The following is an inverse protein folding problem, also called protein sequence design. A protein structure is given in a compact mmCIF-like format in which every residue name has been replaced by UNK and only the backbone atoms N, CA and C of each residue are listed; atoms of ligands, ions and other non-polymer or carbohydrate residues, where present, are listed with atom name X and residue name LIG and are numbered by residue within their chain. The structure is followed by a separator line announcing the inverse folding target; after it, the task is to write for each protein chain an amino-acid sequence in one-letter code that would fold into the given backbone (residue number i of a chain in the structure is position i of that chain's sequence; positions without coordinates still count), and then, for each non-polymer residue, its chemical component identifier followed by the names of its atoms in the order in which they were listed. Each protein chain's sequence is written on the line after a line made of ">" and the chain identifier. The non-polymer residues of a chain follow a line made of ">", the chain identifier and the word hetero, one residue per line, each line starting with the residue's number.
data_IF_147932591157
#
_entry.id   IF_147932591157
#
_cell.length_a   1.000
_cell.length_b   1.000
_cell.length_c   1.000
_cell.angle_alpha   90.00
_cell.angle_beta   90.00
_cell.angle_gamma   90.00
#
_symmetry.space_group_name_H-M   'P 1'
#
loop_
_entity.id
_entity.type
_entity.pdbx_description
1 polymer ?
#
# COMPACT_ATOMS: atom_id res chain seq x y z
N UNK A 1 -15.64 -3.88 18.57
CA UNK A 1 -16.53 -2.29 18.03
C UNK A 1 -14.71 -1.61 17.39
N UNK A 2 -14.96 -1.21 16.55
CA UNK A 2 -13.14 -0.32 15.88
C UNK A 2 -13.78 1.13 16.03
N UNK A 3 -13.06 1.65 16.59
CA UNK A 3 -12.83 2.88 17.24
C UNK A 3 -12.60 3.60 15.60
N UNK A 4 -13.74 4.38 15.15
CA UNK A 4 -13.28 4.91 13.87
C UNK A 4 -12.64 6.50 14.40
N UNK A 5 -11.67 6.90 14.17
CA UNK A 5 -11.14 7.65 14.12
C UNK A 5 -12.02 9.14 13.86
N UNK A 6 -12.28 9.93 15.26
CA UNK A 6 -13.13 10.62 15.42
C UNK A 6 -12.13 12.23 15.79
N UNK A 7 -11.92 13.03 14.75
CA UNK A 7 -11.16 14.09 14.72
C UNK A 7 -12.04 15.49 15.97
N UNK A 8 -10.92 15.14 16.79
CA UNK A 8 -11.37 16.32 17.79
C UNK A 8 -11.74 17.98 16.88
N UNK A 9 -12.50 18.42 17.45
CA UNK A 9 -12.22 20.17 16.93
C UNK A 9 -10.94 21.57 17.15
N UNK A 10 -10.65 20.89 18.09
CA UNK A 10 -9.39 21.15 18.55
C UNK A 10 -7.94 21.54 18.02
N UNK A 11 -8.02 20.20 16.62
CA UNK A 11 -7.05 20.27 15.95
C UNK A 11 -7.23 21.11 14.48
N UNK A 12 -8.48 21.61 14.19
CA UNK A 12 -8.85 22.23 13.11
C UNK A 12 -8.08 23.86 13.52
N UNK A 13 -7.76 23.69 14.50
CA UNK A 13 -7.32 25.79 15.00
C UNK A 13 -6.43 26.03 15.57
N UNK A 14 -5.58 24.73 15.44
CA UNK A 14 -3.93 24.81 15.95
C UNK A 14 -3.43 24.49 14.24
N UNK A 15 -3.78 23.47 13.46
CA UNK A 15 -3.65 22.88 12.05
C UNK A 15 -2.27 23.45 11.43
N UNK A 16 -1.26 23.41 12.33
CA UNK A 16 -0.13 23.59 11.51
C UNK A 16 0.69 22.72 10.20
N UNK A 17 1.20 23.59 9.50
CA UNK A 17 1.59 22.33 8.27
C UNK A 17 2.34 21.85 8.42
N UNK A 18 3.07 22.03 9.45
CA UNK A 18 4.16 21.04 10.03
C UNK A 18 4.12 21.09 11.69
N UNK A 19 3.84 19.66 11.74
CA UNK A 19 3.95 18.84 13.25
C UNK A 19 5.42 18.57 13.74
N UNK A 20 5.67 19.32 15.11
CA UNK A 20 6.54 19.03 16.22
C UNK A 20 6.51 17.45 16.62
N UNK A 21 8.09 16.73 15.93
CA UNK A 21 7.72 15.22 16.30
C UNK A 21 7.61 14.87 17.63
N UNK A 22 8.49 15.65 18.58
CA UNK A 22 8.35 15.54 19.98
C UNK A 22 6.98 15.32 20.66
N UNK A 23 6.10 16.22 20.11
CA UNK A 23 4.74 16.63 21.04
C UNK A 23 3.63 16.04 20.12
N UNK A 24 4.12 15.37 19.12
CA UNK A 24 3.17 14.85 18.03
C UNK A 24 2.30 13.59 18.77
N UNK A 25 1.20 13.56 18.44
CA UNK A 25 0.14 12.58 18.25
C UNK A 25 -0.17 11.53 17.39
N UNK A 26 -0.41 9.98 17.04
CA UNK A 26 -0.77 9.75 16.00
C UNK A 26 -2.15 10.13 15.78
N UNK A 27 -2.74 10.90 16.49
CA UNK A 27 -4.50 11.93 16.22
C UNK A 27 -3.52 12.88 15.57
N UNK A 28 -2.98 13.94 15.82
CA UNK A 28 -2.44 14.80 15.15
C UNK A 28 -1.64 14.64 14.04
N UNK A 29 -1.34 13.21 13.63
CA UNK A 29 -0.70 12.74 12.53
C UNK A 29 -1.71 12.59 11.37
N UNK A 30 -3.04 11.81 12.26
CA UNK A 30 -4.04 11.37 11.11
C UNK A 30 -4.70 12.62 10.26
N UNK A 31 -4.53 13.33 11.58
CA UNK A 31 -5.78 15.04 11.09
C UNK A 31 -4.73 15.57 9.69
N UNK A 32 -3.90 15.38 10.02
CA UNK A 32 -2.33 16.10 9.64
C UNK A 32 -2.41 15.18 7.92
N UNK A 33 -2.40 14.01 8.75
CA UNK A 33 -2.52 13.31 6.74
C UNK A 33 -3.68 13.14 5.70
N UNK A 34 -4.58 13.41 6.84
CA UNK A 34 -6.17 13.73 5.58
C UNK A 34 -6.17 14.92 5.20
N UNK A 35 -6.17 16.37 5.81
CA UNK A 35 -6.07 17.16 5.95
C UNK A 35 -4.79 17.90 4.72
N UNK A 36 -3.74 17.86 4.98
CA UNK A 36 -2.50 18.52 3.98
C UNK A 36 -2.07 16.94 2.92
N UNK A 37 -2.43 15.59 3.23
CA UNK A 37 -1.55 14.79 2.45
C UNK A 37 -2.55 14.53 1.49
N UNK A 38 -3.86 14.85 1.75
CA UNK A 38 -5.25 14.32 1.04
C UNK A 38 -5.56 12.86 1.19
N UNK A 39 -5.16 11.82 2.38
CA UNK A 39 -5.03 10.34 1.86
C UNK A 39 -6.36 10.30 2.32
N UNK A 40 -7.00 9.26 2.36
CA UNK A 40 -8.20 8.16 2.47
C UNK A 40 -8.43 8.22 4.30
N UNK A 41 -9.58 8.09 4.60
CA UNK A 41 -9.53 7.67 5.71
C UNK A 41 -8.93 5.92 6.04
N UNK A 42 -9.25 5.14 5.21
CA UNK A 42 -8.83 3.84 5.01
C UNK A 42 -7.53 3.62 4.64
N UNK A 43 -7.04 4.40 4.59
CA UNK A 43 -5.30 4.90 4.06
C UNK A 43 -4.91 5.34 5.49
N UNK A 44 -5.42 5.77 6.34
CA UNK A 44 -4.76 6.64 7.52
C UNK A 44 -5.14 5.50 8.34
N UNK A 45 -6.29 4.88 8.92
CA UNK A 45 -6.06 3.70 9.42
C UNK A 45 -5.08 2.42 9.65
N UNK A 46 -5.20 2.05 8.26
CA UNK A 46 -4.24 1.14 7.86
C UNK A 46 -2.68 1.56 8.08
N UNK A 47 -2.14 3.13 7.45
CA UNK A 47 -1.07 3.31 8.52
C UNK A 47 -0.61 3.86 9.51
N UNK A 48 -1.50 4.05 10.23
CA UNK A 48 -1.38 3.95 12.15
C UNK A 48 -1.13 2.27 12.63
N UNK A 49 -2.33 1.33 12.02
CA UNK A 49 -2.29 -0.16 12.51
C UNK A 49 -0.39 -0.15 11.89
N UNK A 50 -0.08 -0.44 10.85
CA UNK A 50 1.16 -0.52 10.67
C UNK A 50 2.41 0.17 11.71
N UNK A 51 2.09 1.67 11.56
CA UNK A 51 3.39 2.51 12.79
C UNK A 51 2.83 2.18 14.22
N UNK A 52 1.46 1.49 14.55
CA UNK A 52 1.39 1.03 16.13
C UNK A 52 2.31 -0.81 15.99
N UNK A 53 2.49 -1.60 15.12
CA UNK A 53 3.12 -2.61 14.43
C UNK A 53 4.51 -2.48 14.84
N UNK A 54 5.03 -1.63 14.10
CA UNK A 54 6.44 -0.56 13.84
C UNK A 54 7.02 -0.57 15.15
N UNK A 55 6.51 0.44 16.14
CA UNK A 55 6.32 0.47 17.46
C UNK A 55 7.04 -0.50 18.07
N UNK A 56 5.69 -1.31 18.01
CA UNK A 56 6.16 -2.76 18.85
C UNK A 56 7.49 -4.06 18.55
N UNK A 57 8.33 -3.78 17.19
CA UNK A 57 8.87 -4.69 16.84
C UNK A 57 9.81 -5.23 17.74
N UNK A 58 10.09 -6.33 18.16
CA UNK A 58 10.93 -7.10 19.04
C UNK A 58 12.35 -5.96 18.93
N UNK A 59 12.81 -7.01 18.05
CA UNK A 59 14.26 -5.85 17.58
C UNK A 59 14.88 -4.85 16.95
N UNK A 60 14.29 -4.38 16.36
CA UNK A 60 14.50 -2.90 15.97
C UNK A 60 12.69 -2.04 16.00
N UNK A 61 12.32 -1.73 17.11
CA UNK A 61 11.55 -0.44 17.25
C UNK A 61 11.33 -0.09 16.90
N UNK A 62 10.76 0.77 16.34
CA UNK A 62 10.66 2.22 15.61
C UNK A 62 10.25 3.23 16.60
N UNK A 63 10.62 4.42 16.45
CA UNK A 63 10.11 5.82 17.68
C UNK A 63 9.67 6.94 16.47
N UNK A 64 8.59 7.03 16.42
CA UNK A 64 7.59 7.75 15.07
C UNK A 64 8.01 9.66 16.27
N UNK A 65 8.42 9.61 17.12
CA UNK A 65 8.38 10.85 18.23
C UNK A 65 9.52 11.19 17.56
N UNK A 66 10.86 10.51 17.14
CA UNK A 66 12.01 10.78 17.10
C UNK A 66 12.55 9.76 16.10
N UNK A 67 12.21 9.78 14.62
CA UNK A 67 12.64 8.78 13.45
C UNK A 67 14.00 8.98 13.15
N UNK A 68 14.76 8.47 13.16
CA UNK A 68 16.22 7.49 13.03
C UNK A 68 16.25 7.07 11.75
N UNK A 69 17.06 7.50 11.08
CA UNK A 69 16.98 6.51 9.62
C UNK A 69 17.39 5.48 9.25
N UNK A 70 18.48 5.46 10.13
CA UNK A 70 19.57 4.19 10.37
C UNK A 70 18.93 3.25 10.83
N UNK A 71 17.86 3.83 12.11
CA UNK A 71 16.99 2.29 12.71
C UNK A 71 15.67 1.61 11.30
N UNK A 72 15.65 2.71 11.20
CA UNK A 72 14.23 2.39 9.70
C UNK A 72 14.25 1.36 8.82
N UNK A 73 16.03 1.52 8.09
CA UNK A 73 16.68 0.53 7.36
C UNK A 73 17.01 -0.47 8.33
N UNK A 74 17.34 -0.35 8.95
CA UNK A 74 17.63 -2.21 10.11
C UNK A 74 16.64 -2.59 10.47
N UNK A 75 15.58 -1.93 10.01
CA UNK A 75 14.14 -2.30 10.38
C UNK A 75 13.55 -2.93 9.40
N UNK A 76 13.39 -2.25 8.03
CA UNK A 76 13.41 -3.19 6.71
C UNK A 76 13.89 -3.87 6.87
N UNK A 77 15.51 -3.99 6.28
CA UNK A 77 16.12 -5.20 6.08
C UNK A 77 16.28 -6.33 6.83
N UNK A 78 15.67 -6.44 8.19
CA UNK A 78 15.09 -7.54 9.42
C UNK A 78 14.02 -7.76 8.57
N UNK A 79 13.27 -7.37 8.51
CA UNK A 79 11.92 -7.90 7.87
C UNK A 79 11.69 -8.44 6.71
N UNK A 80 12.39 -7.85 5.82
CA UNK A 80 13.47 -8.59 4.33
C UNK A 80 13.91 -9.94 4.33
N UNK A 81 14.93 -9.85 4.95
CA UNK A 81 15.88 -11.27 5.19
C UNK A 81 15.03 -12.08 5.99
N UNK A 82 15.01 -11.84 7.25
CA UNK A 82 14.44 -12.42 8.35
C UNK A 82 12.98 -12.84 8.96
N UNK A 83 12.41 -12.08 8.55
CA UNK A 83 10.70 -12.37 8.28
C UNK A 83 10.14 -12.89 7.30
N UNK A 84 10.81 -12.62 6.02
CA UNK A 84 10.52 -12.70 4.81
C UNK A 84 9.15 -12.23 3.73
N UNK A 85 9.29 -10.85 4.33
CA UNK A 85 8.16 -9.75 4.46
C UNK A 85 7.82 -9.57 2.98
N UNK A 86 6.43 -9.95 2.31
CA UNK A 86 6.37 -9.70 1.13
C UNK A 86 6.69 -8.08 0.56
N UNK A 87 7.15 -7.58 -0.42
CA UNK A 87 7.58 -6.63 -0.90
C UNK A 87 6.15 -5.62 -0.59
N UNK A 88 5.03 -5.81 -0.57
CA UNK A 88 4.01 -5.09 -0.78
C UNK A 88 3.46 -5.07 0.98
N UNK A 89 4.07 -5.80 1.92
CA UNK A 89 3.96 -5.26 3.18
C UNK A 89 5.26 -4.03 3.81
N UNK A 90 6.92 -4.39 3.03
CA UNK A 90 7.33 -3.40 2.93
C UNK A 90 6.96 -2.38 2.51
N UNK A 91 6.26 -2.25 1.58
CA UNK A 91 5.45 -1.19 0.46
C UNK A 91 4.74 -0.14 1.41
N UNK A 92 4.28 -0.44 2.72
CA UNK A 92 3.04 -0.19 3.26
C UNK A 92 3.93 0.38 4.68
N UNK A 93 4.63 -0.16 5.29
CA UNK A 93 5.42 0.40 6.21
C UNK A 93 6.65 1.33 5.67
N UNK A 94 6.44 1.40 4.25
CA UNK A 94 7.49 2.19 3.90
C UNK A 94 6.43 3.71 3.33
N UNK A 95 5.18 3.49 3.19
CA UNK A 95 4.46 4.40 3.07
C UNK A 95 3.91 5.18 4.38
N UNK A 96 4.00 4.29 5.15
CA UNK A 96 3.43 4.61 7.00
C UNK A 96 4.51 5.50 7.40
N UNK A 97 5.83 5.15 7.20
CA UNK A 97 7.17 6.09 7.65
C UNK A 97 6.90 7.52 6.92
N UNK A 98 6.82 7.39 5.48
CA UNK A 98 6.62 8.84 4.59
C UNK A 98 5.48 9.67 4.99
N UNK A 99 4.47 9.24 5.97
CA UNK A 99 3.32 9.63 5.95
C UNK A 99 3.39 10.59 7.74
N UNK A 100 4.85 10.27 7.96
CA UNK A 100 4.76 10.29 9.40
C UNK A 100 5.68 11.91 8.97
N UNK A 101 6.79 11.65 8.00
CA UNK A 101 7.96 12.48 7.77
C UNK A 101 7.15 13.53 7.03
N UNK A 102 6.36 13.57 6.16
CA UNK A 102 5.75 14.26 5.51
C UNK A 102 5.07 14.86 6.77
N UNK A 103 3.96 14.61 7.74
CA UNK A 103 3.56 15.51 8.38
C UNK A 103 4.81 16.06 9.54
N UNK A 104 5.90 16.07 9.69
CA UNK A 104 7.03 16.30 10.42
C UNK A 104 8.05 17.67 9.61
N UNK A 105 7.55 17.39 8.23
CA UNK A 105 8.16 18.67 6.97
C UNK A 105 9.04 17.94 6.51
N UNK A 106 9.42 16.61 7.07
CA UNK A 106 10.80 16.30 6.37
C UNK A 106 10.28 15.61 4.74
N UNK A 107 11.51 15.68 4.36
CA UNK A 107 11.36 15.54 2.56
C UNK A 107 11.61 13.98 2.91
N UNK A 108 10.64 13.26 2.25
CA UNK A 108 10.75 11.50 2.36
C UNK A 108 11.52 11.23 1.32
N UNK A 109 12.06 11.80 0.04
CA UNK A 109 12.72 11.65 -0.40
C UNK A 109 14.34 11.27 0.04
N UNK A 110 14.71 12.22 0.64
CA UNK A 110 15.80 11.93 1.96
C UNK A 110 15.78 10.84 2.43
N UNK A 111 14.89 9.83 2.76
CA UNK A 111 15.08 8.16 3.29
C UNK A 111 14.49 6.98 2.23
N UNK A 112 15.50 7.07 1.52
CA UNK A 112 15.09 6.45 0.47
C UNK A 112 15.04 4.70 0.83
N UNK A 113 14.85 4.05 0.56
CA UNK A 113 14.58 2.95 0.40
C UNK A 113 14.18 1.94 -0.77
N UNK A 114 14.93 0.94 -1.27
CA UNK A 114 14.69 0.48 -2.63
C UNK A 114 14.15 -0.86 -2.47
N UNK A 115 12.39 -1.08 -2.41
CA UNK A 115 11.88 -2.00 -2.04
C UNK A 115 12.64 -3.39 -3.30
N UNK A 116 12.25 -4.24 -2.93
CA UNK A 116 12.29 -6.14 -3.52
C UNK A 116 10.88 -5.84 -4.56
N UNK A 117 11.54 -6.36 -5.77
CA UNK A 117 10.78 -6.80 -6.84
C UNK A 117 9.77 -7.28 -6.50
N UNK A 118 8.37 -6.80 -6.58
CA UNK A 118 7.22 -7.29 -6.65
C UNK A 118 6.58 -7.91 -7.64
N UNK A 119 6.04 -8.90 -7.30
CA UNK A 119 5.50 -10.12 -8.43
C UNK A 119 4.77 -9.64 -9.16
N UNK A 120 4.90 -9.36 -10.61
CA UNK A 120 4.02 -8.80 -11.28
C UNK A 120 2.88 -9.45 -11.64
N UNK A 121 1.56 -8.79 -10.66
CA UNK A 121 0.31 -9.09 -10.48
C UNK A 121 -0.46 -9.43 -12.13
N UNK A 122 -0.48 -10.64 -12.89
CA UNK A 122 -0.82 -11.07 -14.18
C UNK A 122 -2.56 -10.89 -13.92
N UNK A 123 -3.44 -10.29 -14.14
CA UNK A 123 -5.09 -10.54 -14.34
C UNK A 123 -5.30 -11.96 -14.98
N UNK A 124 -6.34 -12.50 -13.99
CA UNK A 124 -6.39 -13.81 -14.61
C UNK A 124 -7.56 -12.99 -15.58
N UNK A 125 -7.78 -13.18 -16.63
CA UNK A 125 -9.13 -12.95 -17.63
C UNK A 125 -9.60 -14.45 -17.33
N UNK A 126 -11.02 -14.50 -17.05
CA UNK A 126 -11.50 -15.36 -16.67
C UNK A 126 -12.61 -15.18 -17.62
N UNK A 127 -13.66 -15.92 -18.70
CA UNK A 127 -14.29 -16.00 -19.97
C UNK A 127 -15.36 -16.14 -18.60
N UNK A 128 -16.48 -15.33 -19.28
CA UNK A 128 -17.93 -15.44 -18.65
C UNK A 128 -18.89 -16.32 -18.93
N UNK A 129 -19.32 -16.61 -18.40
CA UNK A 129 -20.46 -17.56 -18.29
C UNK A 129 -21.20 -18.34 -19.63
N UNK A 130 -21.26 -16.74 -20.43
CA UNK A 130 -22.15 -16.45 -21.43
C UNK A 130 -21.24 -17.71 -22.63
N UNK A 131 -19.56 -16.81 -22.51
CA UNK A 131 -18.47 -17.24 -23.49
C UNK A 131 -18.05 -18.73 -23.30
N UNK A 132 -18.22 -19.21 -21.67
CA UNK A 132 -17.68 -20.33 -21.98
C UNK A 132 -19.04 -21.42 -22.44
N UNK A 133 -20.07 -20.86 -22.00
CA UNK A 133 -21.67 -21.64 -23.02
C UNK A 133 -21.27 -21.63 -24.44
N UNK A 134 -20.91 -20.70 -24.68
CA UNK A 134 -21.23 -20.48 -26.33
C UNK A 134 -19.73 -21.33 -26.77
N UNK A 135 -18.56 -21.24 -25.86
CA UNK A 135 -17.69 -22.26 -26.39
C UNK A 135 -17.68 -23.64 -26.47
N UNK A 136 -18.40 -24.17 -25.03
CA UNK A 136 -18.53 -25.53 -25.19
C UNK A 136 -20.00 -26.43 -26.03
N UNK A 137 -20.85 -24.85 -26.78
CA UNK A 137 -22.15 -25.80 -27.81
C UNK A 137 -21.71 -25.54 -28.87
N UNK A 138 -20.60 -24.59 -29.47
CA UNK A 138 -20.03 -23.87 -30.77
C UNK A 138 -20.29 -25.62 -31.57
N UNK A 139 -20.95 -24.93 -32.79
CA UNK A 139 -20.64 -26.40 -33.83
C UNK A 139 -20.05 -25.75 -35.06
N UNK A 140 -18.55 -26.34 -34.93
CA UNK A 140 -17.71 -26.00 -36.79
C UNK A 140 -18.92 -26.58 -37.76
N UNK A 141 -19.13 -25.29 -39.20
CA UNK A 141 -19.46 -25.45 -40.51
C UNK A 141 -19.27 -27.11 -40.54
N UNK A 142 -20.25 -27.31 -41.48
CA UNK A 142 -20.11 -28.38 -42.21
C UNK A 142 -19.28 -28.16 -43.38
N UNK A 143 -18.91 -26.45 -43.75
CA UNK A 143 -18.30 -26.29 -45.23
C UNK A 143 -16.32 -26.93 -44.45
N UNK A 144 -15.47 -27.62 -45.22
CA UNK A 144 -14.26 -27.47 -44.98
C UNK A 144 -13.64 -26.11 -45.11
N UNK A 145 -13.99 -25.32 -46.23
CA UNK A 145 -13.29 -23.86 -46.05
C UNK A 145 -13.35 -22.35 -45.65
N UNK A 146 -14.48 -22.63 -44.53
CA UNK A 146 -15.45 -22.04 -43.66
C UNK A 146 -14.73 -22.10 -42.32
N UNK A 147 -14.28 -23.79 -41.97
CA UNK A 147 -13.35 -23.97 -40.85
C UNK A 147 -11.70 -23.78 -41.05
N UNK A 148 -11.68 -23.93 -42.16
CA UNK A 148 -9.84 -23.52 -42.39
C UNK A 148 -9.79 -22.37 -42.43
N UNK A 149 -10.89 -21.36 -42.48
CA UNK A 149 -10.37 -19.26 -42.47
C UNK A 149 -10.24 -19.43 -41.09
N UNK A 150 -11.45 -20.01 -39.84
CA UNK A 150 -10.98 -19.93 -38.40
C UNK A 150 -10.11 -20.21 -38.13
N UNK A 151 -9.27 -20.84 -38.57
CA UNK A 151 -8.02 -22.15 -38.10
C UNK A 151 -6.79 -20.98 -38.68
N UNK A 152 -6.69 -20.54 -39.53
CA UNK A 152 -5.39 -19.41 -39.91
C UNK A 152 -5.77 -18.03 -39.35
N UNK A 153 -6.86 -17.57 -38.80
CA UNK A 153 -7.18 -16.39 -38.43
C UNK A 153 -6.81 -16.01 -36.87
N UNK A 154 -6.56 -16.97 -35.89
CA UNK A 154 -6.10 -17.49 -34.72
C UNK A 154 -4.30 -17.76 -34.86
N UNK A 155 -3.59 -17.73 -35.87
CA UNK A 155 -2.04 -17.76 -35.53
C UNK A 155 -1.56 -16.41 -36.11
N UNK A 156 -2.33 -15.57 -36.10
CA UNK A 156 -1.13 -14.26 -36.10
C UNK A 156 -1.19 -13.34 -35.08
#
# INVERSE_FOLDING_TARGET
>A
MKERHEVKREYYIENPIKLNPETSTFEKVAFHAERWQRLSKSSIEHRLRCARRMMKHPIYPIDFNNPVYEQFIAYMDYRERIEKASGYALMNDLRTMQMFLRAYGIDPKSWYYKLPVLPRHKKRKIPFPETVYELCNYRYSKDPYENALYQLSNVS
#
